data_IF_408752906972
#
_entry.id   IF_408752906972
#
_cell.length_a   1.000
_cell.length_b   1.000
_cell.length_c   1.000
_cell.angle_alpha   90.00
_cell.angle_beta   90.00
_cell.angle_gamma   90.00
#
_symmetry.space_group_name_H-M   'P 1'
#
loop_
_entity.id
_entity.type
_entity.pdbx_description
1 polymer ?
#
# COMPACT_ATOMS: atom_id res chain seq x y z
N UNK A 1 -17.03 -6.41 -32.24
CA UNK A 1 -15.88 -5.32 -31.72
C UNK A 1 -16.29 -5.55 -30.48
N UNK A 2 -15.63 -5.42 -29.71
CA UNK A 2 -15.74 -5.82 -28.11
C UNK A 2 -15.70 -4.00 -27.78
N UNK A 3 -16.55 -3.69 -26.91
CA UNK A 3 -16.98 -2.46 -26.25
C UNK A 3 -15.51 -2.00 -25.64
N UNK A 4 -15.21 -0.66 -25.17
CA UNK A 4 -13.91 -0.30 -24.06
C UNK A 4 -12.75 -0.74 -24.55
N UNK A 5 -12.25 -1.09 -25.86
CA UNK A 5 -10.64 -1.81 -26.15
C UNK A 5 -10.66 -3.39 -25.28
N UNK A 6 -11.76 -3.95 -25.15
CA UNK A 6 -11.10 -4.98 -24.56
C UNK A 6 -10.63 -6.38 -25.42
N UNK A 7 -10.86 -5.95 -26.34
CA UNK A 7 -10.20 -7.27 -27.55
C UNK A 7 -8.45 -6.73 -26.99
N UNK A 8 -7.73 -5.64 -27.04
CA UNK A 8 -5.95 -5.95 -26.19
C UNK A 8 -6.49 -6.66 -25.06
N UNK A 9 -7.09 -6.53 -23.93
CA UNK A 9 -7.23 -7.26 -22.73
C UNK A 9 -7.34 -8.53 -22.43
N UNK A 10 -8.34 -8.78 -23.70
CA UNK A 10 -8.22 -10.46 -23.71
C UNK A 10 -7.23 -10.97 -24.56
N UNK A 11 -6.96 -10.88 -25.20
CA UNK A 11 -5.86 -10.92 -26.71
C UNK A 11 -4.43 -10.89 -25.88
N UNK A 12 -4.01 -9.70 -25.21
CA UNK A 12 -3.12 -9.69 -24.64
C UNK A 12 -2.62 -9.69 -23.23
N UNK A 13 -3.30 -8.31 -22.95
CA UNK A 13 -3.02 -7.60 -21.50
C UNK A 13 -2.85 -8.47 -20.27
N UNK A 14 -4.31 -9.59 -20.27
CA UNK A 14 -4.46 -10.73 -19.01
C UNK A 14 -3.35 -11.40 -18.69
N UNK A 15 -3.18 -12.36 -20.21
CA UNK A 15 -1.83 -13.43 -20.13
C UNK A 15 -0.78 -12.63 -19.59
N UNK A 16 -0.27 -11.59 -20.22
CA UNK A 16 1.23 -10.69 -20.19
C UNK A 16 0.83 -10.64 -18.14
N UNK A 17 -0.39 -10.09 -17.85
CA UNK A 17 0.06 -9.46 -16.55
C UNK A 17 -0.07 -10.64 -15.70
N UNK A 18 -1.00 -11.85 -16.22
CA UNK A 18 -0.90 -13.45 -15.06
C UNK A 18 0.60 -13.92 -15.21
N UNK A 19 1.17 -13.70 -16.55
CA UNK A 19 2.69 -14.21 -16.74
C UNK A 19 3.75 -13.67 -15.58
N UNK A 20 2.93 -12.25 -15.89
CA UNK A 20 4.09 -11.31 -14.83
C UNK A 20 4.20 -11.76 -13.77
N UNK A 21 2.71 -11.30 -12.87
CA UNK A 21 2.70 -11.98 -11.33
C UNK A 21 2.56 -13.45 -10.93
N UNK A 22 3.02 -14.20 -12.22
CA UNK A 22 3.52 -15.68 -12.29
C UNK A 22 5.39 -15.48 -11.57
N UNK A 23 5.90 -14.96 -12.76
CA UNK A 23 7.46 -15.14 -12.60
C UNK A 23 8.07 -13.74 -11.87
N UNK A 24 7.42 -12.52 -12.00
CA UNK A 24 7.91 -11.37 -10.97
C UNK A 24 8.58 -12.18 -9.12
N UNK A 25 7.09 -12.79 -8.66
CA UNK A 25 6.76 -12.71 -7.47
C UNK A 25 8.07 -14.18 -7.02
N UNK A 26 8.28 -14.95 -7.81
CA UNK A 26 9.26 -16.17 -8.15
C UNK A 26 10.58 -15.57 -7.72
N UNK A 27 11.27 -14.62 -9.04
CA UNK A 27 12.17 -13.67 -9.28
C UNK A 27 12.69 -12.81 -7.66
N UNK A 28 11.51 -12.40 -7.22
CA UNK A 28 11.66 -11.42 -5.72
C UNK A 28 11.77 -11.47 -4.70
N UNK A 29 11.07 -13.11 -4.80
CA UNK A 29 10.62 -14.07 -3.00
C UNK A 29 12.47 -14.55 -2.98
N UNK A 30 12.55 -15.50 -4.33
CA UNK A 30 14.04 -16.32 -4.25
C UNK A 30 14.97 -15.70 -3.98
N UNK A 31 15.50 -13.87 -4.67
CA UNK A 31 16.55 -13.17 -4.70
C UNK A 31 16.63 -12.16 -4.46
N UNK A 32 15.74 -11.31 -4.45
CA UNK A 32 15.82 -10.31 -4.47
C UNK A 32 15.15 -9.35 -2.64
N UNK A 33 13.98 -10.41 -2.46
CA UNK A 33 13.69 -10.77 -0.75
C UNK A 33 14.64 -11.26 0.22
N UNK A 34 15.25 -12.22 0.22
CA UNK A 34 16.23 -12.88 0.66
C UNK A 34 17.44 -11.97 0.68
N UNK A 35 18.19 -11.60 -0.54
CA UNK A 35 19.56 -10.57 -0.31
C UNK A 35 18.94 -9.55 0.60
N UNK A 36 18.22 -9.26 0.44
CA UNK A 36 17.96 -7.66 1.19
C UNK A 36 17.88 -8.21 2.82
N UNK A 37 17.01 -9.06 3.02
CA UNK A 37 16.78 -9.72 4.43
C UNK A 37 18.56 -10.40 5.09
N UNK A 38 19.13 -11.00 4.14
CA UNK A 38 20.45 -11.35 4.36
C UNK A 38 21.61 -10.18 4.84
N UNK A 39 21.18 -9.11 3.97
CA UNK A 39 22.37 -7.81 4.18
C UNK A 39 21.38 -7.31 5.78
N UNK A 40 20.37 -7.23 5.82
CA UNK A 40 19.81 -6.69 7.00
C UNK A 40 20.05 -7.32 8.51
N UNK A 41 20.15 -8.75 8.73
CA UNK A 41 20.11 -9.59 9.86
C UNK A 41 21.60 -10.10 9.64
N UNK A 42 22.61 -10.46 8.73
CA UNK A 42 24.01 -10.57 9.01
C UNK A 42 25.37 -9.77 8.38
N UNK A 43 24.67 -8.90 7.73
CA UNK A 43 25.89 -7.45 8.20
C UNK A 43 25.80 -6.57 8.87
N UNK A 44 26.60 -6.00 9.88
CA UNK A 44 27.22 -5.12 10.74
C UNK A 44 27.07 -4.15 9.95
N UNK A 45 25.91 -3.48 9.85
CA UNK A 45 26.11 -1.68 9.31
C UNK A 45 25.32 -0.39 10.10
N UNK A 46 26.21 0.61 9.78
CA UNK A 46 25.79 1.90 10.72
C UNK A 46 24.32 1.88 11.40
N UNK A 47 23.62 1.23 10.72
CA UNK A 47 22.20 1.31 10.79
C UNK A 47 21.52 0.56 12.28
N UNK A 48 21.08 1.82 13.17
CA UNK A 48 20.56 1.10 14.60
C UNK A 48 19.12 0.17 14.71
N UNK A 49 19.44 -0.85 15.49
CA UNK A 49 18.78 -1.92 15.60
C UNK A 49 17.51 -1.79 15.49
N UNK A 50 16.92 -0.46 16.63
CA UNK A 50 15.40 -0.17 15.72
C UNK A 50 14.66 -0.42 14.28
N UNK A 51 15.62 0.64 13.79
CA UNK A 51 15.37 0.77 12.28
C UNK A 51 15.64 -0.26 11.22
N UNK A 52 16.77 -0.87 11.85
CA UNK A 52 17.12 -2.66 11.12
C UNK A 52 15.79 -3.13 11.25
N UNK A 53 15.20 -3.72 12.64
CA UNK A 53 14.14 -4.06 12.67
C UNK A 53 12.97 -3.81 11.92
N UNK A 54 12.79 -2.76 11.86
CA UNK A 54 11.69 -2.04 10.88
C UNK A 54 12.00 -2.66 9.37
N UNK A 55 12.91 -2.71 9.22
CA UNK A 55 13.46 -2.68 7.32
C UNK A 55 12.76 -4.29 6.99
N UNK A 56 13.10 -5.20 8.53
CA UNK A 56 13.05 -6.47 8.22
C UNK A 56 11.82 -6.75 8.42
N UNK A 57 10.75 -6.01 9.20
CA UNK A 57 9.29 -6.56 8.70
C UNK A 57 8.69 -5.85 7.99
N UNK A 58 9.15 -4.66 7.30
CA UNK A 58 8.67 -4.16 6.44
C UNK A 58 9.08 -5.20 4.91
N UNK A 59 9.90 -5.91 4.77
CA UNK A 59 10.35 -6.62 3.89
C UNK A 59 9.60 -8.02 3.79
N UNK A 60 9.95 -8.41 5.38
CA UNK A 60 8.53 -9.55 5.59
C UNK A 60 7.28 -8.99 4.92
N UNK A 61 6.57 -8.22 5.43
CA UNK A 61 5.06 -7.84 4.87
C UNK A 61 5.51 -8.01 3.58
N UNK A 62 6.41 -7.30 2.66
CA UNK A 62 6.56 -7.08 1.26
C UNK A 62 6.51 -8.23 0.40
N UNK A 63 7.31 -9.28 1.13
CA UNK A 63 7.17 -10.41 0.77
C UNK A 63 5.66 -11.37 1.21
N UNK A 64 5.10 -11.27 2.32
CA UNK A 64 3.74 -11.98 2.21
C UNK A 64 2.43 -10.87 1.03
N UNK A 65 2.81 -9.98 1.06
CA UNK A 65 1.75 -8.87 0.17
C UNK A 65 2.05 -9.54 -1.31
N UNK A 66 3.37 -9.98 -1.73
CA UNK A 66 3.70 -10.04 -2.62
C UNK A 66 2.99 -11.91 -2.77
N UNK A 67 3.41 -12.95 -1.74
CA UNK A 67 2.42 -13.97 -2.10
C UNK A 67 1.20 -13.93 -2.19
N UNK A 68 0.12 -12.70 -1.40
CA UNK A 68 -1.18 -12.85 -1.34
C UNK A 68 -1.86 -12.48 -2.89
N UNK A 69 -0.70 -11.50 -3.77
CA UNK A 69 -1.32 -10.80 -4.84
C UNK A 69 -1.17 -11.35 -5.85
N UNK A 70 0.12 -11.90 -5.92
CA UNK A 70 1.01 -12.36 -6.99
C UNK A 70 0.37 -14.08 -7.00
N UNK A 71 0.38 -14.32 -6.04
CA UNK A 71 0.18 -16.36 -6.09
C UNK A 71 -1.29 -16.50 -5.65
N UNK A 72 -1.61 -16.38 -4.73
CA UNK A 72 -2.92 -16.74 -4.27
C UNK A 72 -4.13 -16.01 -4.69
N UNK A 73 -4.15 -14.56 -4.99
CA UNK A 73 -5.86 -13.93 -5.59
C UNK A 73 -5.68 -13.37 -7.29
N UNK A 74 -4.06 -13.13 -7.12
CA UNK A 74 -4.11 -12.91 -9.07
C UNK A 74 -4.99 -12.13 -9.61
N UNK A 75 -4.73 -10.29 -8.99
CA UNK A 75 -5.67 -9.51 -9.30
C UNK A 75 -5.49 -8.97 -10.74
N UNK A 76 -6.73 -8.63 -11.29
CA UNK A 76 -6.65 -8.44 -12.79
C UNK A 76 -7.88 -6.94 -12.56
N UNK A 77 -7.76 -5.84 -12.81
CA UNK A 77 -8.84 -4.73 -12.56
C UNK A 77 -9.23 -4.70 -13.98
N UNK A 78 -11.11 -4.87 -13.85
CA UNK A 78 -11.36 -4.76 -15.74
C UNK A 78 -11.44 -3.15 -15.88
N UNK A 79 -11.19 -2.34 -16.07
CA UNK A 79 -11.43 -1.09 -16.39
C UNK A 79 -12.23 -0.73 -17.94
N UNK A 80 -13.40 -0.55 -17.82
CA UNK A 80 -14.19 0.71 -16.46
C UNK A 80 -14.93 0.23 -15.22
N UNK A 81 -15.40 -1.50 -15.81
CA UNK A 81 -16.36 -2.45 -15.07
C UNK A 81 -15.71 -1.98 -13.22
N UNK A 82 -16.50 -1.79 -12.46
CA UNK A 82 -15.89 -2.03 -11.26
C UNK A 82 -16.27 -3.29 -10.61
N UNK A 83 -14.59 -4.22 -11.15
CA UNK A 83 -14.59 -5.63 -11.36
C UNK A 83 -13.52 -5.73 -10.29
N UNK A 84 -13.36 -6.58 -8.90
CA UNK A 84 -11.55 -6.42 -8.57
C UNK A 84 -12.11 -7.62 -7.56
N UNK A 85 -10.95 -8.69 -7.42
CA UNK A 85 -11.17 -9.88 -6.48
C UNK A 85 -10.79 -9.09 -5.03
N UNK A 86 -11.18 -9.86 -4.36
CA UNK A 86 -10.97 -9.65 -2.45
C UNK A 86 -9.51 -8.65 -2.19
N UNK A 87 -9.61 -7.65 -2.15
CA UNK A 87 -8.41 -6.80 -2.44
C UNK A 87 -8.05 -5.98 -0.98
N UNK A 88 -8.24 -5.71 0.43
CA UNK A 88 -8.51 -5.34 1.39
C UNK A 88 -7.54 -5.46 1.75
N UNK A 89 -7.66 -7.04 2.75
CA UNK A 89 -6.55 -7.36 3.28
C UNK A 89 -5.33 -7.60 2.81
N UNK A 90 -4.63 -7.97 1.38
CA UNK A 90 -3.66 -7.95 0.93
C UNK A 90 -2.88 -6.58 0.59
N UNK A 91 -3.83 -5.35 0.09
CA UNK A 91 -2.88 -4.02 0.65
C UNK A 91 -2.82 -3.30 2.03
N UNK A 92 -3.42 -3.70 2.64
CA UNK A 92 -3.63 -3.10 3.88
C UNK A 92 -2.25 -3.40 5.10
N UNK A 93 -1.74 -5.09 4.98
CA UNK A 93 -0.75 -5.80 5.61
C UNK A 93 0.37 -4.81 5.55
N UNK A 94 1.05 -4.30 4.21
CA UNK A 94 2.50 -3.76 4.46
C UNK A 94 2.27 -1.78 4.81
N UNK A 95 1.28 -1.58 4.95
CA UNK A 95 1.00 0.05 5.21
C UNK A 95 1.75 0.08 6.50
N UNK A 96 1.36 -0.22 7.24
CA UNK A 96 1.92 -0.13 8.88
C UNK A 96 3.39 -0.14 9.16
N UNK A 97 3.31 -1.54 8.67
CA UNK A 97 5.06 -1.11 8.58
C UNK A 97 6.02 -0.39 8.14
N UNK A 98 5.50 0.11 7.16
CA UNK A 98 5.97 0.86 5.99
C UNK A 98 6.04 2.37 6.56
N UNK A 99 4.93 2.59 6.80
CA UNK A 99 4.47 3.72 7.71
C UNK A 99 6.07 4.10 8.68
N UNK A 100 5.35 3.10 9.98
CA UNK A 100 6.30 3.47 10.85
C UNK A 100 7.59 3.25 11.10
N UNK A 101 8.22 2.42 9.86
CA UNK A 101 9.83 2.93 9.76
C UNK A 101 10.10 3.99 8.99
N UNK A 102 9.40 5.04 7.55
CA UNK A 102 9.02 6.57 7.40
C UNK A 102 9.30 7.38 8.82
N UNK A 103 8.42 6.97 9.55
CA UNK A 103 8.27 8.10 10.83
C UNK A 103 9.70 7.79 11.80
N UNK A 104 9.77 6.41 12.17
CA UNK A 104 11.17 6.67 12.53
C UNK A 104 12.20 6.85 12.24
N UNK A 105 12.27 6.64 10.91
CA UNK A 105 13.57 7.69 10.53
C UNK A 105 13.26 8.98 10.21
N UNK A 106 12.61 9.81 9.64
CA UNK A 106 11.86 10.81 9.44
C UNK A 106 12.69 11.43 10.81
N UNK A 107 12.23 11.17 12.22
CA UNK A 107 12.47 11.37 13.18
C UNK A 107 13.53 11.60 14.01
N UNK A 108 14.25 10.53 13.40
CA UNK A 108 15.95 10.19 14.08
C UNK A 108 16.02 11.36 12.98
N UNK A 109 16.60 11.14 11.60
CA UNK A 109 16.77 12.46 11.08
C UNK A 109 16.76 13.58 11.10
N UNK A 110 15.73 14.17 11.92
CA UNK A 110 15.07 15.38 12.04
C UNK A 110 15.83 15.81 13.69
N UNK A 111 15.76 15.09 14.26
CA UNK A 111 16.44 14.84 16.05
C UNK A 111 18.00 15.74 15.95
N UNK A 112 18.78 15.65 14.69
CA UNK A 112 20.03 16.19 14.44
C UNK A 112 20.21 17.62 14.03
N UNK A 113 18.67 18.29 13.27
CA UNK A 113 18.50 19.57 13.35
C UNK A 113 18.29 20.45 13.83
N UNK A 114 17.95 21.93 13.79
CA UNK A 114 17.48 23.13 14.24
C UNK A 114 15.79 22.64 13.42
N UNK A 115 15.21 21.88 12.48
CA UNK A 115 14.24 22.00 11.96
C UNK A 115 12.54 22.05 13.11
N UNK A 116 11.86 23.67 12.77
CA UNK A 116 10.84 23.47 13.35
C UNK A 116 9.75 22.50 13.46
N UNK A 117 9.90 21.55 12.60
CA UNK A 117 9.23 20.64 12.14
C UNK A 117 9.57 19.26 13.23
N UNK A 118 10.36 19.57 13.76
CA UNK A 118 11.02 18.31 14.95
C UNK A 118 9.82 18.77 16.15
N UNK A 119 8.94 17.43 15.88
CA UNK A 119 8.16 17.39 16.58
C UNK A 119 9.02 16.93 18.47
N UNK A 120 9.85 16.49 18.49
CA UNK A 120 10.62 16.29 19.85
C UNK A 120 11.46 17.54 20.51
N UNK A 121 11.16 18.41 19.72
CA UNK A 121 12.17 20.24 20.48
C UNK A 121 11.28 21.03 21.26
N UNK A 122 9.94 21.52 20.77
CA UNK A 122 9.49 22.77 21.22
C UNK A 122 9.22 22.49 23.05
N UNK A 123 9.37 21.21 23.48
CA UNK A 123 8.66 20.73 24.86
C UNK A 123 9.56 20.40 25.81
N UNK A 124 10.88 20.83 25.57
CA UNK A 124 12.31 20.38 26.26
C UNK A 124 12.36 21.44 27.27
N UNK A 125 12.26 22.78 27.35
CA UNK A 125 11.84 23.60 28.79
C UNK A 125 10.98 23.25 29.62
N UNK A 126 10.05 22.17 29.15
CA UNK A 126 9.37 21.26 30.36
C UNK A 126 9.85 20.03 30.34
N UNK A 127 10.21 19.36 31.90
CA UNK A 127 10.71 18.25 31.62
C UNK A 127 9.52 17.12 31.91
N UNK A 128 9.15 17.46 30.94
CA UNK A 128 7.85 16.11 30.78
C UNK A 128 8.40 15.62 29.26
N UNK A 129 8.99 15.72 28.38
CA UNK A 129 9.32 15.67 26.52
C UNK A 129 9.68 14.54 26.31
N UNK A 130 10.05 13.43 26.58
CA UNK A 130 10.24 12.10 26.26
C UNK A 130 8.86 11.33 26.11
N UNK A 131 8.20 11.65 27.41
CA UNK A 131 6.57 10.64 26.45
C UNK A 131 5.53 11.70 25.85
N UNK A 132 5.73 13.08 25.77
CA UNK A 132 5.16 13.31 24.73
C UNK A 132 5.30 13.36 23.11
N UNK A 133 6.43 13.02 22.73
CA UNK A 133 7.04 12.24 21.64
C UNK A 133 6.33 11.23 21.35
N UNK A 134 6.39 10.24 21.89
CA UNK A 134 5.67 9.30 22.09
C UNK A 134 4.46 9.19 21.77
N UNK A 135 3.93 10.19 22.19
CA UNK A 135 2.31 10.17 22.04
C UNK A 135 1.69 10.91 20.94
N UNK A 136 2.39 11.58 20.31
CA UNK A 136 2.35 12.57 19.19
C UNK A 136 2.21 11.19 17.69
N UNK A 137 3.40 10.21 17.64
CA UNK A 137 4.23 9.39 16.65
C UNK A 137 2.94 8.29 16.85
N UNK A 138 2.57 8.02 18.33
CA UNK A 138 1.87 6.83 18.64
C UNK A 138 0.38 7.53 18.19
N UNK A 139 -0.09 8.33 17.99
CA UNK A 139 -1.67 9.29 17.99
C UNK A 139 -1.79 9.02 16.09
N UNK A 140 -0.41 9.00 15.73
CA UNK A 140 -0.24 8.96 13.88
C UNK A 140 -0.56 7.86 13.48
N UNK A 141 0.40 6.78 14.18
CA UNK A 141 0.36 5.74 13.69
C UNK A 141 -1.35 5.21 13.99
N UNK A 142 -2.21 5.51 15.61
CA UNK A 142 -2.96 4.80 15.65
C UNK A 142 -3.84 5.75 14.61
N UNK A 143 -3.81 6.63 13.74
CA UNK A 143 -5.21 7.29 13.15
C UNK A 143 -4.74 6.35 11.66
N UNK A 144 -3.50 6.15 11.52
CA UNK A 144 -3.34 5.46 10.35
C UNK A 144 -4.10 4.33 10.10
N UNK A 145 -3.74 3.48 11.17
CA UNK A 145 -4.09 2.05 11.13
C UNK A 145 -5.56 2.46 11.26
N UNK A 146 -6.13 3.50 12.11
CA UNK A 146 -7.77 3.31 12.26
C UNK A 146 -8.27 3.51 10.41
N UNK A 147 -7.76 4.28 9.71
CA UNK A 147 -7.83 4.43 8.48
C UNK A 147 -8.21 3.36 7.74
N UNK A 148 -6.73 2.79 7.69
CA UNK A 148 -6.74 0.85 7.15
C UNK A 148 -7.55 0.19 7.86
N UNK A 149 -7.94 0.06 8.83
CA UNK A 149 -9.33 -0.64 9.55
C UNK A 149 -10.49 -0.16 9.22
N UNK A 150 -10.68 0.96 8.74
CA UNK A 150 -11.73 1.66 8.31
C UNK A 150 -12.25 0.84 6.77
N UNK A 151 -10.82 1.28 5.94
CA UNK A 151 -10.92 0.52 4.27
C UNK A 151 -10.90 -1.31 4.82
N UNK A 152 -10.83 -1.92 5.67
CA UNK A 152 -11.25 -3.70 5.36
C UNK A 152 -12.64 -3.16 5.83
N UNK A 153 -13.06 -2.52 6.59
CA UNK A 153 -14.58 -2.35 6.85
C UNK A 153 -15.34 -2.47 5.83
N UNK A 154 -15.06 -1.14 5.33
CA UNK A 154 -15.82 -0.60 4.05
C UNK A 154 -15.77 -1.09 3.18
N UNK A 155 -14.78 -2.12 2.64
CA UNK A 155 -14.53 -3.58 1.39
C UNK A 155 -15.49 -3.90 1.82
N UNK A 156 -15.74 -4.81 3.52
CA UNK A 156 -16.49 -5.86 3.62
C UNK A 156 -17.79 -5.57 3.51
N UNK A 157 -18.53 -4.33 3.63
CA UNK A 157 -19.59 -3.43 3.81
C UNK A 157 -20.04 -3.54 2.51
N UNK A 158 -19.22 -2.51 1.64
CA UNK A 158 -19.97 -2.09 0.15
C UNK A 158 -18.84 -3.25 -0.45
N UNK A 159 -18.32 -3.90 -0.59
CA UNK A 159 -17.84 -4.70 -1.86
C UNK A 159 -18.13 -6.25 -1.70
N UNK A 160 -19.77 -6.14 -1.81
CA UNK A 160 -20.83 -7.20 -1.96
C UNK A 160 -21.02 -7.01 -3.46
N UNK A 161 -21.27 -8.43 -3.68
CA UNK A 161 -21.73 -8.57 -5.37
C UNK A 161 -22.69 -8.08 -5.68
N UNK A 162 -22.60 -7.43 -6.82
CA UNK A 162 -24.06 -7.45 -7.27
C UNK A 162 -24.90 -8.79 -7.86
N UNK A 163 -26.35 -7.86 -7.48
CA UNK A 163 -27.55 -9.02 -8.06
C UNK A 163 -27.44 -9.01 -9.48
N UNK A 164 -27.02 -8.39 -10.17
CA UNK A 164 -27.07 -8.38 -11.75
C UNK A 164 -25.79 -8.71 -12.10
N UNK A 165 -24.77 -9.44 -11.41
CA UNK A 165 -23.34 -9.62 -12.18
C UNK A 165 -23.66 -10.61 -12.99
N UNK A 166 -24.28 -11.92 -13.19
CA UNK A 166 -24.85 -12.32 -14.01
C UNK A 166 -25.19 -11.65 -15.27
N UNK A 167 -25.88 -10.93 -15.80
CA UNK A 167 -26.60 -10.33 -16.75
C UNK A 167 -25.20 -9.57 -17.07
N UNK A 168 -24.59 -8.84 -16.71
CA UNK A 168 -23.08 -7.72 -17.19
C UNK A 168 -22.01 -9.12 -17.33
N UNK A 169 -22.04 -10.18 -16.83
CA UNK A 169 -20.77 -11.20 -17.22
C UNK A 169 -21.49 -12.34 -18.44
N UNK A 170 -22.84 -11.88 -18.94
CA UNK A 170 -23.39 -12.44 -19.70
C UNK A 170 -23.61 -11.54 -21.05
N UNK A 171 -22.92 -10.15 -21.02
CA UNK A 171 -23.11 -8.78 -22.28
C UNK A 171 -21.31 -9.58 -22.79
N UNK A 172 -22.07 -9.58 -24.30
CA UNK A 172 -20.81 -9.41 -25.45
C UNK A 172 -19.28 -9.36 -25.12
N UNK A 173 -18.98 -7.96 -24.47
CA UNK A 173 -17.88 -7.40 -24.16
C UNK A 173 -17.13 -8.35 -23.29
N UNK A 174 -18.14 -9.28 -21.91
CA UNK A 174 -17.51 -9.92 -20.76
C UNK A 174 -17.41 -11.21 -21.66
N UNK A 175 -18.12 -11.78 -22.16
CA UNK A 175 -18.43 -13.11 -22.19
C UNK A 175 -17.58 -14.22 -22.20
N UNK A 176 -16.28 -13.71 -22.74
CA UNK A 176 -14.88 -14.60 -23.02
C UNK A 176 -14.09 -14.38 -21.77
N UNK A 177 -14.85 -13.82 -20.76
CA UNK A 177 -14.17 -13.86 -18.87
C UNK A 177 -14.40 -15.22 -18.61
N UNK A 178 -15.69 -16.06 -19.30
CA UNK A 178 -16.01 -17.44 -18.90
C UNK A 178 -15.03 -18.22 -19.24
N UNK A 179 -14.14 -17.92 -20.23
CA UNK A 179 -13.02 -19.13 -20.57
C UNK A 179 -11.59 -18.58 -19.96
N UNK A 180 -11.59 -18.22 -19.13
CA UNK A 180 -10.16 -17.54 -18.39
C UNK A 180 -10.33 -18.23 -17.01
N UNK A 181 -11.21 -19.21 -16.56
CA UNK A 181 -10.69 -20.02 -15.31
C UNK A 181 -10.59 -19.23 -13.95
N UNK A 182 -11.57 -18.84 -13.45
CA UNK A 182 -11.72 -17.71 -12.29
C UNK A 182 -12.80 -17.42 -11.72
N UNK A 183 -12.72 -16.84 -10.89
CA UNK A 183 -14.24 -16.32 -10.32
C UNK A 183 -13.86 -14.23 -10.34
N UNK A 184 -15.08 -13.92 -11.44
CA UNK A 184 -15.12 -12.45 -11.09
C UNK A 184 -16.39 -11.92 -10.51
N UNK A 185 -15.44 -10.89 -9.27
CA UNK A 185 -16.30 -10.18 -8.59
C UNK A 185 -16.82 -8.99 -9.37
N UNK A 186 -17.82 -8.45 -9.75
CA UNK A 186 -18.59 -7.42 -10.02
C UNK A 186 -19.15 -6.94 -9.25
N UNK A 187 -19.02 -5.49 -9.31
CA UNK A 187 -19.83 -4.92 -7.95
C UNK A 187 -20.46 -3.93 -8.23
N UNK A 188 -20.98 -3.97 -9.72
CA UNK A 188 -22.25 -2.67 -10.59
C UNK A 188 -21.77 -2.63 -11.96
N UNK A 189 -22.52 -1.93 -12.79
CA UNK A 189 -22.24 -1.59 -13.95
C UNK A 189 -21.72 -0.43 -14.02
N UNK A 190 -21.26 -0.07 -15.04
CA UNK A 190 -20.25 0.89 -15.64
C UNK A 190 -20.48 2.43 -15.37
N UNK A 191 -21.76 2.80 -15.43
CA UNK A 191 -22.37 3.99 -15.01
C UNK A 191 -23.38 3.49 -13.47
N UNK A 192 -23.33 2.39 -13.07
CA UNK A 192 -24.21 2.27 -11.85
C UNK A 192 -23.40 1.44 -10.81
N UNK A 193 -22.45 1.91 -10.65
CA UNK A 193 -21.31 0.62 -9.50
C UNK A 193 -21.88 0.69 -8.10
N UNK A 194 -23.76 0.66 -7.84
CA UNK A 194 -24.08 0.73 -6.82
C UNK A 194 -23.42 1.07 -5.15
N UNK A 195 -23.40 0.08 -4.13
CA UNK A 195 -22.65 0.54 -3.02
C UNK A 195 -21.07 0.57 -3.00
N UNK A 196 -20.91 0.15 -4.14
CA UNK A 196 -19.27 0.28 -3.75
C UNK A 196 -18.47 1.55 -4.66
N UNK A 197 -19.63 2.83 -5.10
CA UNK A 197 -18.99 3.70 -5.18
C UNK A 197 -18.65 4.52 -3.29
N UNK A 198 -19.31 4.00 -2.82
CA UNK A 198 -19.56 4.31 -1.45
C UNK A 198 -17.95 4.22 -1.02
N UNK A 199 -17.57 3.13 -1.25
CA UNK A 199 -16.30 2.47 -0.77
C UNK A 199 -14.74 2.97 -1.60
N UNK A 200 -15.24 3.37 -2.95
CA UNK A 200 -14.08 4.29 -3.37
C UNK A 200 -13.94 5.15 -3.00
N UNK A 201 -15.30 6.46 -2.66
CA UNK A 201 -15.30 7.67 -2.11
C UNK A 201 -14.02 7.51 -0.60
N UNK A 202 -14.35 6.59 0.03
CA UNK A 202 -13.87 6.03 1.58
C UNK A 202 -12.22 5.76 1.24
N UNK A 203 -11.82 4.63 0.09
CA UNK A 203 -10.52 4.58 -0.06
C UNK A 203 -10.09 5.96 -0.48
N UNK A 204 -10.27 6.78 -1.75
CA UNK A 204 -10.12 7.71 -2.23
C UNK A 204 -9.67 8.96 -0.92
N UNK A 205 -10.53 8.64 0.22
CA UNK A 205 -10.24 9.63 1.29
C UNK A 205 -8.98 9.35 1.96
N UNK A 206 -8.98 7.66 2.05
CA UNK A 206 -8.32 6.91 3.37
C UNK A 206 -6.67 7.50 2.37
N UNK A 207 -6.65 7.48 1.04
CA UNK A 207 -5.22 7.20 0.07
C UNK A 207 -4.90 8.78 0.34
N UNK A 208 -5.82 9.90 0.13
CA UNK A 208 -5.54 11.26 -0.22
C UNK A 208 -4.82 11.44 1.53
N UNK A 209 -5.35 10.83 2.54
CA UNK A 209 -4.77 11.28 4.02
C UNK A 209 -3.49 10.98 4.18
N UNK A 210 -3.14 9.79 3.95
CA UNK A 210 -2.24 9.06 3.82
C UNK A 210 -0.82 9.13 3.30
N UNK A 211 -1.10 9.39 1.60
CA UNK A 211 -0.35 9.93 0.84
C UNK A 211 0.18 11.21 0.99
N UNK A 212 -0.56 12.07 1.43
CA UNK A 212 -0.33 13.51 1.51
C UNK A 212 0.85 13.50 3.21
N UNK A 213 0.40 12.56 3.65
CA UNK A 213 1.70 12.42 5.07
C UNK A 213 2.56 12.01 4.70
N UNK A 214 2.92 10.69 4.01
CA UNK A 214 4.01 10.07 2.93
C UNK A 214 4.81 11.25 2.51
N UNK A 215 4.15 11.43 1.44
CA UNK A 215 4.75 12.40 0.63
C UNK A 215 5.31 13.70 1.43
N UNK A 216 4.40 14.39 2.43
CA UNK A 216 4.73 15.36 3.22
C UNK A 216 6.18 15.03 4.07
N UNK A 217 6.56 14.04 4.73
CA UNK A 217 7.08 13.10 5.50
C UNK A 217 9.04 13.03 4.81
N UNK A 218 8.34 12.44 3.57
CA UNK A 218 9.44 11.94 2.90
C UNK A 218 10.05 13.25 1.90
N UNK A 219 9.39 14.54 1.21
CA UNK A 219 9.69 15.50 0.91
C UNK A 219 11.11 16.40 2.11
N UNK A 220 10.32 16.23 3.25
CA UNK A 220 11.08 17.02 4.37
C UNK A 220 12.04 16.08 4.87
N UNK A 221 12.22 14.84 4.81
CA UNK A 221 13.40 14.07 5.08
C UNK A 221 14.46 14.43 3.72
N UNK A 222 14.14 14.70 2.31
CA UNK A 222 14.85 14.91 1.53
C UNK A 222 15.71 16.22 1.71
N UNK A 223 14.67 17.18 1.96
CA UNK A 223 14.92 18.74 2.35
C UNK A 223 16.11 18.46 3.69
N UNK A 224 16.13 17.54 4.36
CA UNK A 224 16.73 17.79 5.53
C UNK A 224 17.89 17.46 4.83
N UNK A 225 18.35 15.93 4.46
CA UNK A 225 19.40 15.25 3.80
C UNK A 225 20.44 16.24 2.83
N UNK A 226 19.40 17.26 2.20
CA UNK A 226 20.26 18.52 1.16
C UNK A 226 20.89 19.59 2.52
N UNK A 227 19.89 20.04 3.12
CA UNK A 227 20.87 20.58 4.07
C UNK A 227 22.23 20.31 5.14
N UNK A 228 22.26 18.99 5.28
CA UNK A 228 22.84 18.58 6.16
C UNK A 228 24.25 18.08 5.07
N UNK A 229 24.29 18.09 3.90
CA UNK A 229 25.22 17.67 2.65
C UNK A 229 26.20 19.09 2.39
N UNK A 230 25.67 20.29 2.82
CA UNK A 230 26.49 20.97 2.70
C UNK A 230 27.60 21.61 3.51
N UNK A 231 28.63 21.45 3.29
CA UNK A 231 29.83 21.06 4.14
C UNK A 231 29.75 22.57 4.69
N UNK A 232 29.59 22.78 6.11
CA UNK A 232 29.90 24.19 6.80
C UNK A 232 31.07 24.60 6.84
N UNK A 233 31.61 25.66 6.04
CA UNK A 233 32.56 26.50 5.95
C UNK A 233 32.82 26.85 6.99
#
# INVERSE_FOLDING_TARGET
QLLFGFHTDRDFSMDFIHNFQTFYPAVSLLTWHPAVLYLLIYKPGPISKPIRYGYITNQVCLMLNEWIFCILLRIYPLVPYPALILLSFGVILPNPPFEFLLLTMHQKMASNTTSRLRLSQRFHLLHLSARQLKTTQNVMIYVLIGLMVANVVGFSAFGIRTKKAEEILNRPELSWLKDRHGEVFVFGDVSDPEWFAYECYLLSGCLLIDFSLVAFFSMHSIYIIYLTKVPSF
#
